data_IF_439567647979
#
_entry.id   IF_439567647979
#
_cell.length_a   1.000
_cell.length_b   1.000
_cell.length_c   1.000
_cell.angle_alpha   90.00
_cell.angle_beta   90.00
_cell.angle_gamma   90.00
#
_symmetry.space_group_name_H-M   'P 1'
#
loop_
_entity.id
_entity.type
_entity.pdbx_description
1 polymer ?
#
# COMPACT_ATOMS: atom_id res chain seq x y z
N UNK A 1 44.56 48.64 -34.97
CA UNK A 1 44.79 47.99 -34.05
C UNK A 1 44.85 46.66 -34.62
N UNK A 2 45.22 46.08 -35.23
CA UNK A 2 45.47 44.55 -35.87
C UNK A 2 45.59 43.39 -34.63
N UNK A 3 44.72 42.41 -34.33
CA UNK A 3 44.87 41.44 -33.28
C UNK A 3 45.56 40.20 -33.72
N UNK A 4 46.80 40.25 -33.24
CA UNK A 4 47.74 39.55 -33.08
C UNK A 4 47.75 37.88 -33.12
N UNK A 5 48.09 37.02 -34.19
CA UNK A 5 47.74 35.95 -33.98
C UNK A 5 47.61 34.81 -33.01
N UNK A 6 47.15 34.60 -32.32
CA UNK A 6 46.66 33.19 -31.52
C UNK A 6 47.50 32.33 -32.03
N UNK A 7 48.78 31.35 -31.88
CA UNK A 7 49.48 30.56 -31.96
C UNK A 7 48.43 29.26 -31.34
N UNK A 8 47.81 28.63 -31.73
CA UNK A 8 46.84 27.53 -31.20
C UNK A 8 47.87 26.71 -30.96
N UNK A 9 48.46 26.49 -29.68
CA UNK A 9 49.24 25.38 -28.86
C UNK A 9 48.16 23.95 -29.22
N UNK A 10 48.88 23.27 -30.00
CA UNK A 10 48.08 21.98 -30.38
C UNK A 10 48.29 21.24 -29.53
N UNK A 11 48.10 20.51 -28.23
CA UNK A 11 48.30 19.63 -27.05
C UNK A 11 48.88 18.35 -27.62
N UNK A 12 49.46 18.02 -26.87
CA UNK A 12 50.28 17.09 -27.37
C UNK A 12 49.66 15.20 -27.67
N UNK A 13 49.15 15.55 -28.79
CA UNK A 13 47.98 14.48 -28.88
C UNK A 13 48.54 13.21 -27.98
N UNK A 14 47.92 12.84 -26.84
CA UNK A 14 48.64 11.32 -26.36
C UNK A 14 48.17 10.40 -26.80
N UNK A 15 49.02 9.48 -27.69
CA UNK A 15 48.83 7.98 -28.28
C UNK A 15 48.44 7.33 -27.60
N UNK A 16 47.02 6.89 -27.88
CA UNK A 16 46.43 5.30 -27.08
C UNK A 16 46.47 4.29 -28.17
N UNK A 17 47.44 4.42 -29.04
CA UNK A 17 47.33 3.54 -29.92
C UNK A 17 48.22 1.65 -28.54
N UNK A 18 47.74 0.70 -28.98
CA UNK A 18 47.96 -0.66 -28.22
C UNK A 18 48.01 -0.51 -26.67
N UNK A 19 47.26 0.77 -26.01
CA UNK A 19 47.12 0.66 -24.36
C UNK A 19 45.78 0.07 -24.09
N UNK A 20 45.68 -0.59 -23.34
CA UNK A 20 44.47 -1.13 -22.58
C UNK A 20 43.38 -1.05 -21.39
N UNK A 21 42.47 -0.70 -21.55
CA UNK A 21 41.58 -0.03 -20.45
C UNK A 21 40.65 -1.27 -20.27
N UNK A 22 40.46 -1.41 -19.01
CA UNK A 22 39.78 -2.63 -18.72
C UNK A 22 39.51 -3.72 -19.89
N UNK A 23 38.41 -4.07 -20.52
CA UNK A 23 38.69 -5.18 -21.69
C UNK A 23 38.87 -4.38 -22.81
N UNK A 24 39.05 -2.89 -23.36
CA UNK A 24 39.24 -2.62 -24.27
C UNK A 24 40.90 -2.62 -24.26
N UNK A 25 41.31 -2.32 -25.84
CA UNK A 25 42.65 -2.63 -26.70
C UNK A 25 42.61 -1.41 -27.57
N UNK A 26 43.04 -0.83 -27.27
CA UNK A 26 42.95 0.69 -28.60
C UNK A 26 43.83 0.64 -29.77
N UNK A 27 43.05 0.27 -30.60
CA UNK A 27 43.53 -0.05 -32.52
C UNK A 27 44.17 1.06 -33.41
N UNK A 28 42.86 1.60 -33.21
CA UNK A 28 43.03 3.10 -34.28
C UNK A 28 42.60 4.02 -33.75
N UNK A 29 42.94 5.53 -34.32
CA UNK A 29 42.53 6.83 -34.20
C UNK A 29 42.01 7.33 -34.85
N UNK A 30 40.36 7.87 -34.15
CA UNK A 30 39.50 7.82 -35.03
C UNK A 30 39.23 9.56 -35.05
N UNK A 31 38.54 10.03 -36.63
CA UNK A 31 38.11 11.34 -36.56
C UNK A 31 37.70 12.04 -35.35
N UNK A 32 37.95 13.55 -35.22
CA UNK A 32 37.47 14.09 -34.27
C UNK A 32 36.46 14.78 -34.96
N UNK A 33 35.07 14.57 -33.58
CA UNK A 33 34.26 15.73 -33.41
C UNK A 33 33.83 16.36 -34.46
N UNK A 34 32.95 17.08 -34.75
CA UNK A 34 32.55 18.43 -34.67
C UNK A 34 32.73 19.97 -33.44
N UNK A 35 32.61 18.67 -32.50
CA UNK A 35 33.24 19.44 -31.33
C UNK A 35 34.70 19.69 -30.94
N UNK A 36 35.44 19.03 -31.62
CA UNK A 36 37.03 18.60 -31.57
C UNK A 36 37.38 17.51 -30.67
N UNK A 37 36.40 16.54 -30.15
CA UNK A 37 36.45 15.32 -29.52
C UNK A 37 36.91 14.17 -30.14
N UNK A 38 37.64 14.02 -29.58
CA UNK A 38 39.05 12.92 -29.91
C UNK A 38 38.32 11.09 -29.76
N UNK A 39 38.44 10.46 -30.89
CA UNK A 39 37.81 9.04 -30.80
C UNK A 39 38.92 7.91 -30.83
N UNK A 40 38.42 6.96 -30.48
CA UNK A 40 39.52 5.47 -30.57
C UNK A 40 38.57 4.54 -30.56
N UNK A 41 38.91 3.76 -32.10
CA UNK A 41 38.53 2.45 -32.17
C UNK A 41 38.88 1.55 -30.95
N UNK A 42 38.66 0.43 -30.27
CA UNK A 42 39.07 -0.09 -29.67
C UNK A 42 38.87 -1.40 -30.15
N UNK A 43 39.35 -2.53 -29.86
CA UNK A 43 38.77 -4.38 -29.29
C UNK A 43 38.33 -4.53 -28.24
N UNK A 44 37.18 -4.87 -27.93
CA UNK A 44 37.22 -5.54 -26.77
C UNK A 44 37.24 -7.02 -26.78
N UNK A 45 37.98 -7.25 -25.69
CA UNK A 45 38.34 -8.97 -25.25
C UNK A 45 37.14 -9.90 -25.64
N UNK A 46 35.51 -10.22 -25.74
CA UNK A 46 34.43 -10.21 -26.17
C UNK A 46 34.67 -10.52 -27.46
N UNK A 47 35.42 -9.77 -28.45
CA UNK A 47 35.63 -9.66 -30.16
C UNK A 47 35.08 -8.57 -30.58
N UNK A 48 34.07 -8.21 -29.81
CA UNK A 48 33.57 -6.44 -30.49
C UNK A 48 34.24 -5.32 -30.78
N UNK A 49 33.97 -4.45 -31.43
CA UNK A 49 34.52 -3.19 -31.56
C UNK A 49 33.83 -2.42 -30.96
N UNK A 50 34.55 -1.08 -30.71
CA UNK A 50 33.68 -0.29 -29.83
C UNK A 50 34.62 1.09 -30.66
N UNK A 51 33.93 2.57 -30.52
CA UNK A 51 34.44 3.80 -30.58
C UNK A 51 34.41 4.54 -29.31
N UNK A 52 35.67 4.67 -28.80
CA UNK A 52 35.18 5.76 -27.42
C UNK A 52 36.13 6.72 -27.18
N UNK A 53 35.33 7.53 -26.89
CA UNK A 53 36.19 8.80 -26.87
C UNK A 53 37.38 8.91 -25.32
N UNK A 54 38.37 9.46 -25.69
CA UNK A 54 39.66 9.70 -26.05
C UNK A 54 39.88 10.02 -23.93
N UNK A 55 38.98 10.83 -23.49
CA UNK A 55 38.80 11.17 -22.49
C UNK A 55 38.06 10.11 -21.01
N UNK A 56 37.10 9.51 -21.95
CA UNK A 56 36.38 8.65 -21.19
C UNK A 56 37.75 7.12 -20.67
N UNK A 57 38.26 6.76 -21.83
CA UNK A 57 39.61 5.59 -22.06
C UNK A 57 40.63 6.16 -20.84
N UNK A 58 40.79 7.01 -20.65
CA UNK A 58 41.84 8.40 -19.53
C UNK A 58 41.00 8.12 -18.56
N UNK A 59 40.34 8.68 -18.08
CA UNK A 59 39.67 8.64 -16.60
C UNK A 59 38.62 7.51 -16.31
N UNK A 60 38.65 6.05 -16.85
CA UNK A 60 38.39 4.69 -16.97
C UNK A 60 37.14 4.67 -17.03
N UNK A 61 35.97 5.67 -17.53
CA UNK A 61 34.70 5.46 -17.50
C UNK A 61 34.01 4.59 -18.58
N UNK A 62 34.78 4.01 -19.65
CA UNK A 62 34.88 2.74 -20.31
C UNK A 62 35.69 1.82 -20.44
N UNK A 63 35.22 0.86 -19.79
CA UNK A 63 36.01 -0.60 -19.78
C UNK A 63 35.35 -1.60 -20.82
N UNK A 64 34.75 -1.40 -21.65
CA UNK A 64 34.74 -2.95 -22.47
C UNK A 64 33.20 -1.52 -23.63
N UNK A 65 32.82 -2.66 -24.55
CA UNK A 65 31.98 -2.43 -25.11
C UNK A 65 30.47 -2.17 -25.33
N UNK A 66 30.39 -2.53 -23.83
CA UNK A 66 29.16 -2.99 -23.07
C UNK A 66 29.00 -4.56 -22.86
N UNK A 67 29.84 -5.88 -23.02
CA UNK A 67 29.33 -7.18 -22.54
C UNK A 67 29.94 -7.25 -20.95
N UNK A 68 30.57 -6.37 -20.58
CA UNK A 68 30.81 -6.20 -18.86
C UNK A 68 29.07 -5.89 -18.52
N UNK A 69 28.60 -4.93 -18.96
CA UNK A 69 27.18 -3.98 -18.62
C UNK A 69 26.26 -5.74 -18.76
N UNK A 70 25.95 -6.61 -19.86
CA UNK A 70 25.82 -7.41 -20.17
C UNK A 70 25.60 -8.58 -19.43
N UNK A 71 26.50 -9.29 -18.95
CA UNK A 71 27.50 -10.34 -18.64
C UNK A 71 26.47 -10.02 -17.01
N UNK A 72 26.74 -8.61 -16.59
CA UNK A 72 26.34 -8.31 -14.84
C UNK A 72 24.43 -8.39 -14.84
N UNK A 73 23.77 -8.15 -15.99
CA UNK A 73 22.61 -7.94 -15.96
C UNK A 73 22.14 -9.76 -16.16
N UNK A 74 22.80 -10.29 -17.07
CA UNK A 74 22.64 -11.71 -17.15
C UNK A 74 22.60 -12.45 -15.48
N UNK A 75 23.69 -12.12 -14.70
CA UNK A 75 23.85 -12.52 -12.99
C UNK A 75 22.35 -11.66 -12.32
N UNK A 76 22.18 -10.81 -12.35
CA UNK A 76 21.52 -10.13 -11.42
C UNK A 76 20.05 -10.71 -11.44
N UNK A 77 20.03 -11.01 -12.93
CA UNK A 77 18.57 -12.19 -12.77
C UNK A 77 18.18 -13.54 -12.38
N UNK A 78 19.53 -14.17 -11.91
CA UNK A 78 19.18 -15.44 -11.49
C UNK A 78 18.82 -15.25 -9.80
N UNK A 79 18.40 -14.54 -9.28
CA UNK A 79 17.86 -14.97 -8.17
C UNK A 79 16.71 -15.43 -7.77
N UNK A 80 15.66 -15.11 -8.74
CA UNK A 80 14.27 -16.32 -9.16
C UNK A 80 13.85 -15.27 -9.80
N UNK A 81 13.76 -14.41 -10.58
CA UNK A 81 12.89 -14.01 -11.75
C UNK A 81 11.90 -13.00 -11.37
N UNK A 82 11.21 -12.95 -10.40
CA UNK A 82 10.61 -12.00 -9.63
C UNK A 82 10.94 -10.89 -9.27
N UNK A 83 11.89 -10.70 -8.81
CA UNK A 83 12.41 -8.92 -7.87
C UNK A 83 11.99 -8.37 -8.21
N UNK A 84 11.16 -7.44 -9.51
CA UNK A 84 10.20 -7.07 -9.37
C UNK A 84 8.38 -6.83 -9.55
N UNK A 85 8.49 -8.18 -8.67
CA UNK A 85 6.98 -8.17 -8.89
C UNK A 85 6.25 -7.45 -7.43
N UNK A 86 5.43 -7.21 -7.33
CA UNK A 86 4.67 -6.69 -6.31
C UNK A 86 4.76 -7.18 -5.06
N UNK A 87 4.72 -9.06 -5.16
CA UNK A 87 4.89 -10.18 -3.82
C UNK A 87 6.57 -10.01 -3.55
N UNK A 88 7.51 -9.56 -4.30
CA UNK A 88 8.95 -9.40 -3.59
C UNK A 88 9.19 -8.02 -3.23
N UNK A 89 8.39 -7.10 -3.40
CA UNK A 89 7.79 -5.44 -2.59
C UNK A 89 7.13 -6.01 -1.39
N UNK A 90 6.47 -6.73 -1.09
CA UNK A 90 5.63 -6.91 0.25
C UNK A 90 6.78 -7.64 0.61
N UNK A 91 7.60 -8.83 -0.03
CA UNK A 91 8.39 -9.57 0.87
C UNK A 91 9.54 -8.63 1.64
N UNK A 92 10.43 -7.62 0.78
CA UNK A 92 11.37 -7.25 1.10
C UNK A 92 10.83 -6.17 2.71
N UNK A 93 9.31 -5.69 2.21
CA UNK A 93 9.10 -4.37 3.21
C UNK A 93 9.06 -5.18 4.42
N UNK A 94 8.07 -6.37 4.40
CA UNK A 94 8.27 -7.33 5.87
C UNK A 94 9.76 -7.37 6.23
N UNK A 95 10.15 -7.94 5.77
CA UNK A 95 11.78 -7.92 5.99
C UNK A 95 12.65 -6.60 6.93
N UNK A 96 12.32 -5.40 5.80
CA UNK A 96 12.42 -4.20 6.44
C UNK A 96 12.19 -3.51 7.52
N UNK A 97 10.42 -4.36 7.94
CA UNK A 97 9.72 -3.79 9.47
C UNK A 97 10.48 -4.65 10.33
N UNK A 98 10.97 -5.70 10.35
CA UNK A 98 11.19 -6.88 11.13
C UNK A 98 12.74 -6.85 11.64
N UNK A 99 13.78 -6.16 10.55
CA UNK A 99 15.20 -6.49 10.81
C UNK A 99 15.47 -5.55 10.68
N UNK A 100 15.58 -4.26 10.14
CA UNK A 100 15.95 -2.98 9.84
C UNK A 100 15.66 -2.02 10.82
N UNK A 101 16.78 -1.60 11.57
CA UNK A 101 16.47 -0.73 12.89
C UNK A 101 16.52 0.70 12.54
N UNK A 102 16.53 1.44 11.33
CA UNK A 102 16.24 2.20 11.06
C UNK A 102 15.47 2.39 9.92
N UNK A 103 14.34 1.23 9.95
CA UNK A 103 12.85 1.38 9.54
C UNK A 103 12.24 2.27 10.68
N UNK A 104 11.62 3.35 10.40
CA UNK A 104 10.52 4.30 11.10
C UNK A 104 9.29 3.22 11.70
N UNK A 105 9.01 2.43 11.07
CA UNK A 105 8.22 1.15 11.69
C UNK A 105 9.17 0.21 12.61
N UNK A 106 10.26 0.09 12.60
CA UNK A 106 10.86 -1.37 12.93
C UNK A 106 10.29 -1.19 15.05
N UNK A 107 10.24 -0.22 15.68
CA UNK A 107 9.76 -0.41 16.99
C UNK A 107 8.49 -0.82 17.08
N UNK A 108 7.72 -1.06 15.44
CA UNK A 108 6.19 -1.65 15.87
C UNK A 108 5.54 -2.94 15.85
N UNK A 109 7.45 -3.55 14.98
CA UNK A 109 7.50 -4.63 14.58
C UNK A 109 8.26 -5.43 15.43
N UNK A 110 9.86 -5.27 14.66
CA UNK A 110 10.95 -5.96 14.83
C UNK A 110 11.40 -5.59 16.44
N UNK A 111 11.40 -4.15 16.94
CA UNK A 111 11.58 -3.45 18.26
C UNK A 111 10.65 -4.29 19.44
N UNK A 112 9.58 -5.06 18.81
CA UNK A 112 8.54 -5.78 19.73
C UNK A 112 9.13 -6.98 19.75
N UNK A 113 10.19 -7.65 19.01
CA UNK A 113 10.52 -9.60 19.41
C UNK A 113 9.57 -9.96 17.76
N UNK A 114 8.92 -8.99 16.88
CA UNK A 114 8.15 -9.50 16.10
C UNK A 114 8.97 -10.23 14.25
N UNK A 115 9.28 -11.80 14.85
CA UNK A 115 10.10 -12.17 13.48
C UNK A 115 9.39 -12.79 12.16
N UNK A 116 10.39 -13.16 11.26
CA UNK A 116 9.75 -13.89 9.91
C UNK A 116 10.54 -15.09 10.05
N UNK A 117 9.49 -16.37 10.09
CA UNK A 117 9.95 -17.54 10.04
C UNK A 117 11.38 -18.04 9.25
N UNK A 118 12.35 -18.90 9.37
CA UNK A 118 13.28 -19.17 9.07
C UNK A 118 13.67 -19.54 7.20
N UNK A 119 12.28 -20.34 7.11
CA UNK A 119 11.74 -20.62 5.53
C UNK A 119 11.81 -19.71 4.38
N UNK A 120 10.74 -18.21 5.14
CA UNK A 120 10.62 -17.06 4.04
C UNK A 120 11.74 -15.95 4.11
N UNK A 121 13.41 -16.69 4.55
CA UNK A 121 14.15 -15.92 3.97
C UNK A 121 14.49 -16.01 2.67
N UNK A 122 14.31 -17.61 1.81
CA UNK A 122 13.90 -17.29 0.62
C UNK A 122 12.58 -16.85 0.13
N UNK A 123 12.69 -16.04 -0.77
CA UNK A 123 11.99 -15.85 -1.41
C UNK A 123 10.73 -16.18 -2.12
N UNK A 124 11.20 -17.48 -2.51
CA UNK A 124 10.84 -18.36 -3.75
C UNK A 124 9.64 -19.02 -2.61
N UNK A 125 10.01 -19.54 -1.23
CA UNK A 125 9.15 -20.19 -0.28
C UNK A 125 8.03 -19.35 0.08
N UNK A 126 8.48 -18.32 0.25
CA UNK A 126 7.68 -17.23 0.67
C UNK A 126 6.41 -16.49 -0.71
N UNK A 127 7.11 -16.57 -1.78
CA UNK A 127 6.42 -16.82 -2.92
C UNK A 127 5.01 -18.11 -3.21
N UNK A 128 5.79 -19.20 -3.06
CA UNK A 128 4.99 -20.25 -3.45
C UNK A 128 3.85 -20.54 -2.54
N UNK A 129 3.94 -20.40 -1.10
CA UNK A 129 3.17 -20.23 0.01
C UNK A 129 1.95 -18.90 -0.08
N UNK A 130 2.40 -18.13 -0.71
CA UNK A 130 1.62 -16.94 -1.34
C UNK A 130 0.59 -17.27 -2.17
N UNK A 131 1.27 -17.58 -3.30
CA UNK A 131 0.31 -18.15 -4.80
C UNK A 131 -1.14 -19.38 -4.03
N UNK A 132 -0.32 -20.85 -2.84
CA UNK A 132 -0.66 -21.73 -2.64
C UNK A 132 -2.24 -20.88 -1.25
N UNK A 133 -2.30 -19.94 -0.81
CA UNK A 133 -2.82 -19.40 0.36
C UNK A 133 -3.50 -17.86 -0.56
N UNK A 134 -4.38 -18.10 -2.11
CA UNK A 134 -5.26 -17.25 -2.30
C UNK A 134 -4.82 -15.75 -2.80
N UNK A 135 -3.38 -15.65 -2.65
CA UNK A 135 -2.67 -14.00 -3.04
C UNK A 135 -3.52 -13.60 -3.87
N UNK A 136 -3.75 -12.16 -4.04
CA UNK A 136 -4.40 -11.47 -5.47
C UNK A 136 -3.62 -10.33 -4.87
N UNK A 137 -3.52 -9.66 -6.17
CA UNK A 137 -2.72 -7.94 -6.32
C UNK A 137 -3.21 -6.83 -5.45
N UNK A 138 -4.68 -7.32 -5.04
CA UNK A 138 -5.52 -6.02 -4.58
C UNK A 138 -5.78 -6.87 -2.88
N UNK A 139 -5.00 -8.00 -2.29
CA UNK A 139 -5.18 -7.82 -1.08
C UNK A 139 -3.64 -7.74 -0.23
N UNK A 140 -3.65 -7.58 0.91
CA UNK A 140 -2.70 -7.28 1.66
C UNK A 140 -2.00 -8.30 2.95
N UNK A 141 -0.75 -8.81 3.40
CA UNK A 141 -0.24 -10.00 4.03
C UNK A 141 -0.75 -9.06 5.38
N UNK A 142 -1.37 -9.90 6.09
CA UNK A 142 -2.21 -9.33 7.52
C UNK A 142 -1.50 -11.06 8.32
N UNK A 143 -0.81 -10.30 9.73
CA UNK A 143 -1.01 -11.62 10.76
C UNK A 143 -1.94 -11.66 11.32
N UNK A 144 -2.58 -12.53 11.72
CA UNK A 144 -3.95 -13.11 12.50
C UNK A 144 -3.31 -12.59 13.72
N UNK A 145 -3.25 -13.27 14.89
CA UNK A 145 -2.53 -12.85 15.70
C UNK A 145 -1.52 -11.61 15.46
N UNK A 146 -1.76 -10.63 15.85
CA UNK A 146 -0.80 -9.19 15.47
C UNK A 146 0.58 -9.05 16.00
N UNK A 147 0.44 -10.22 17.49
CA UNK A 147 1.50 -10.04 18.06
C UNK A 147 2.29 -11.31 17.80
N UNK A 148 1.90 -12.39 17.09
CA UNK A 148 2.61 -13.13 16.63
C UNK A 148 3.87 -12.45 15.44
N UNK A 149 4.46 -14.19 15.01
CA UNK A 149 5.64 -13.78 13.43
C UNK A 149 4.70 -13.62 12.26
N UNK A 150 5.89 -13.47 11.17
CA UNK A 150 5.62 -13.94 9.85
C UNK A 150 5.87 -15.09 9.72
N UNK A 151 4.35 -15.83 9.93
CA UNK A 151 4.59 -17.13 9.49
C UNK A 151 3.78 -18.26 8.86
N UNK A 152 3.60 -19.16 8.13
CA UNK A 152 2.51 -19.39 7.74
C UNK A 152 0.67 -19.64 8.32
N UNK A 153 1.37 -20.46 9.76
CA UNK A 153 -0.31 -19.80 10.71
C UNK A 153 -0.67 -18.78 10.85
N UNK A 154 0.34 -17.96 11.13
CA UNK A 154 -0.05 -16.53 11.57
C UNK A 154 -0.36 -15.85 10.50
N UNK A 155 -0.05 -15.89 9.13
CA UNK A 155 -0.38 -15.06 8.33
C UNK A 155 -1.39 -15.51 7.05
N UNK A 156 -2.41 -14.65 7.05
CA UNK A 156 -2.99 -14.59 5.65
C UNK A 156 -2.83 -13.88 4.80
N UNK A 157 -3.55 -13.66 3.60
CA UNK A 157 -4.03 -12.69 2.60
C UNK A 157 -5.32 -12.01 2.83
N UNK A 158 -5.64 -11.01 2.66
CA UNK A 158 -6.91 -9.66 3.18
C UNK A 158 -7.14 -8.89 3.26
N UNK A 159 -8.47 -8.35 3.09
CA UNK A 159 -8.33 -6.77 2.38
C UNK A 159 -8.20 -5.73 3.25
N UNK A 160 -7.45 -4.79 2.97
CA UNK A 160 -7.37 -3.64 3.99
C UNK A 160 -8.41 -3.33 5.17
N UNK A 161 -9.66 -3.56 4.45
CA UNK A 161 -10.46 -3.37 5.44
C UNK A 161 -10.78 -4.30 7.08
N UNK A 162 -10.36 -5.62 6.44
CA UNK A 162 -9.96 -7.45 8.05
C UNK A 162 -8.43 -6.44 8.21
N UNK A 163 -7.32 -5.98 7.83
CA UNK A 163 -6.41 -5.41 8.56
C UNK A 163 -6.74 -4.97 9.68
N UNK A 164 -6.98 -3.31 9.60
CA UNK A 164 -7.66 -2.56 10.05
C UNK A 164 -8.43 -2.74 11.44
N UNK A 165 -9.38 -3.72 11.13
CA UNK A 165 -9.85 -4.25 12.43
C UNK A 165 -8.75 -5.11 13.21
N UNK A 166 -7.87 -5.55 12.84
CA UNK A 166 -6.56 -6.06 13.28
C UNK A 166 -5.71 -5.48 14.23
N UNK A 167 -5.78 -3.90 13.96
CA UNK A 167 -4.75 -2.84 14.52
C UNK A 167 -4.54 -3.25 15.89
N UNK A 168 -3.39 -2.81 16.24
CA UNK A 168 -3.69 -2.79 18.03
C UNK A 168 -4.12 -1.70 18.79
N UNK A 169 -3.98 -0.57 18.09
CA UNK A 169 -4.84 0.47 18.28
C UNK A 169 -6.55 0.60 18.59
N UNK A 170 -6.94 -0.81 18.13
CA UNK A 170 -8.45 -1.23 18.42
C UNK A 170 -8.23 -1.67 19.51
N UNK A 171 -9.91 -0.80 20.58
CA UNK A 171 -10.16 -1.49 21.56
C UNK A 171 -11.00 -2.77 21.40
N UNK A 172 -9.77 -4.03 21.85
CA UNK A 172 -10.22 -5.31 21.82
C UNK A 172 -11.36 -5.85 22.90
N UNK A 173 -12.31 -6.31 22.55
CA UNK A 173 -13.48 -6.53 23.86
C UNK A 173 -13.45 -8.30 23.46
N UNK A 174 -13.10 -8.97 24.84
CA UNK A 174 -13.75 -10.60 25.07
C UNK A 174 -15.16 -10.64 25.72
N UNK A 175 -15.44 -11.28 25.18
CA UNK A 175 -16.99 -11.58 25.17
C UNK A 175 -17.34 -12.92 24.51
N UNK A 176 -17.77 -13.62 25.59
CA UNK A 176 -18.57 -15.11 25.23
C UNK A 176 -17.20 -15.64 25.09
N UNK A 177 -15.71 -15.86 25.42
CA UNK A 177 -14.38 -16.71 25.01
C UNK A 177 -14.28 -16.77 23.47
N UNK A 178 -14.61 -15.25 23.33
CA UNK A 178 -14.15 -14.60 21.96
C UNK A 178 -14.04 -13.39 22.13
N UNK A 179 -12.46 -12.84 22.00
CA UNK A 179 -12.25 -11.49 21.59
C UNK A 179 -11.92 -10.77 19.90
N UNK A 180 -12.82 -9.79 19.99
CA UNK A 180 -12.84 -8.95 18.98
C UNK A 180 -13.23 -7.60 19.04
N UNK A 181 -12.37 -6.67 18.46
CA UNK A 181 -13.27 -5.45 18.09
C UNK A 181 -14.38 -4.75 18.44
N UNK A 182 -14.65 -3.64 18.56
CA UNK A 182 -16.05 -3.13 18.69
C UNK A 182 -17.00 -3.36 17.45
N UNK A 183 -16.27 -3.33 16.50
CA UNK A 183 -16.80 -3.05 14.99
C UNK A 183 -17.16 -4.70 14.72
N UNK A 184 -16.55 -5.43 15.15
CA UNK A 184 -16.70 -6.64 14.40
C UNK A 184 -18.00 -6.94 15.24
N UNK A 185 -17.63 -6.77 16.95
CA UNK A 185 -19.12 -7.15 17.57
C UNK A 185 -20.29 -7.01 17.39
N UNK A 186 -20.12 -5.22 16.70
CA UNK A 186 -21.63 -4.70 16.22
C UNK A 186 -21.90 -5.14 15.11
N UNK A 187 -20.92 -5.79 14.09
CA UNK A 187 -21.46 -6.35 13.00
C UNK A 187 -22.17 -8.18 13.00
N UNK A 188 -21.56 -8.34 13.85
CA UNK A 188 -22.28 -10.35 14.71
C UNK A 188 -23.46 -10.02 14.89
N UNK A 189 -23.30 -9.27 16.27
CA UNK A 189 -24.67 -9.06 17.32
C UNK A 189 -25.78 -8.46 16.51
N UNK A 190 -25.34 -7.65 15.28
CA UNK A 190 -26.68 -6.73 14.83
C UNK A 190 -26.81 -5.35 15.40
N UNK A 191 -25.93 -4.75 16.87
CA UNK A 191 -26.35 -3.95 17.40
C UNK A 191 -25.13 -2.34 17.67
N UNK A 192 -26.07 -1.37 17.48
CA UNK A 192 -25.29 -0.48 17.21
C UNK A 192 -24.23 -0.02 18.54
N UNK A 193 -22.96 -0.45 18.98
CA UNK A 193 -22.11 -1.12 20.08
C UNK A 193 -21.69 0.23 20.24
N UNK A 194 -20.81 0.90 18.98
CA UNK A 194 -20.22 2.12 19.31
C UNK A 194 -21.37 3.28 20.08
N UNK A 195 -22.75 3.28 19.34
CA UNK A 195 -23.40 4.31 20.16
C UNK A 195 -23.53 3.93 21.36
N UNK A 196 -23.36 2.84 21.82
CA UNK A 196 -24.29 2.43 23.44
C UNK A 196 -22.96 2.41 23.98
N UNK A 197 -21.65 2.22 23.75
CA UNK A 197 -20.81 2.61 24.90
C UNK A 197 -20.67 4.21 24.94
N UNK A 198 -20.15 4.88 23.61
CA UNK A 198 -19.87 6.47 23.50
C UNK A 198 -20.89 7.44 23.83
N UNK A 199 -22.31 6.94 23.53
CA UNK A 199 -23.19 8.03 23.42
C UNK A 199 -24.67 8.06 24.90
N UNK A 200 -24.33 6.55 25.22
CA UNK A 200 -25.51 6.22 26.55
C UNK A 200 -24.43 5.89 27.69
N UNK A 201 -23.21 5.71 27.41
CA UNK A 201 -21.85 6.05 28.53
C UNK A 201 -22.55 4.59 29.12
N UNK A 202 -23.04 3.78 28.25
CA UNK A 202 -23.20 2.11 29.04
C UNK A 202 -22.34 1.23 29.28
N UNK A 203 -22.41 0.92 30.37
CA UNK A 203 -21.51 -0.69 30.92
C UNK A 203 -21.44 -1.69 29.51
N UNK A 204 -19.75 -2.38 29.42
CA UNK A 204 -19.75 -2.93 27.85
C UNK A 204 -20.49 -4.10 27.83
N UNK A 205 -20.72 -5.22 29.25
CA UNK A 205 -21.75 -6.21 29.19
C UNK A 205 -22.68 -5.73 29.32
N UNK A 206 -23.51 -4.63 29.24
CA UNK A 206 -24.75 -4.42 29.33
C UNK A 206 -25.06 -3.98 27.69
N UNK A 207 -24.02 -3.53 27.11
CA UNK A 207 -24.27 -3.24 26.05
C UNK A 207 -23.98 -4.02 25.04
N UNK A 208 -23.64 -5.53 25.23
CA UNK A 208 -23.48 -6.35 24.59
C UNK A 208 -24.58 -7.08 24.24
N UNK A 209 -24.92 -7.23 25.56
CA UNK A 209 -26.53 -7.84 25.81
C UNK A 209 -27.67 -7.59 25.17
N UNK A 210 -27.61 -6.27 25.74
CA UNK A 210 -29.39 -5.63 24.91
C UNK A 210 -29.58 -5.91 23.77
N UNK A 211 -30.70 -6.24 23.45
CA UNK A 211 -31.42 -6.25 22.13
C UNK A 211 -31.32 -4.93 21.51
N UNK A 212 -30.84 -4.87 19.66
CA UNK A 212 -31.67 -3.95 19.21
C UNK A 212 -33.54 -3.07 19.66
N UNK A 213 -33.39 -1.77 19.96
CA UNK A 213 -34.57 -1.39 20.54
C UNK A 213 -35.73 -1.29 19.10
N UNK A 214 -36.52 -2.18 19.06
CA UNK A 214 -37.43 -2.01 18.02
C UNK A 214 -37.69 -0.70 17.45
N UNK A 215 -37.94 0.11 16.74
CA UNK A 215 -38.86 1.21 16.77
C UNK A 215 -40.27 0.70 16.07
N UNK A 216 -41.45 0.81 16.50
CA UNK A 216 -42.43 0.86 15.99
C UNK A 216 -43.11 1.95 15.44
N UNK A 217 -43.60 2.53 14.25
CA UNK A 217 -44.11 3.57 13.84
C UNK A 217 -45.49 3.32 14.64
N UNK A 218 -45.75 4.46 15.35
CA UNK A 218 -47.19 4.59 15.35
C UNK A 218 -47.72 5.37 14.64
N UNK A 219 -49.18 4.04 14.62
CA UNK A 219 -50.20 4.07 13.80
C UNK A 219 -51.25 4.88 14.00
N UNK A 220 -52.26 5.70 13.33
CA UNK A 220 -53.72 5.91 13.67
C UNK A 220 -54.16 6.03 12.35
N UNK A 221 -55.41 5.22 13.34
CA UNK A 221 -56.63 5.04 11.90
C UNK A 221 -57.65 6.55 12.50
N UNK A 222 -58.24 6.56 11.17
CA UNK A 222 -59.13 7.74 10.82
C UNK A 222 -59.43 7.89 9.67
N UNK A 223 -61.04 7.71 9.86
CA UNK A 223 -61.93 7.19 8.68
C UNK A 223 -62.23 5.98 7.95
N UNK A 224 -61.96 4.79 9.24
CA UNK A 224 -61.28 3.68 8.54
C UNK A 224 -60.14 3.22 7.94
N UNK A 225 -59.04 4.41 7.69
CA UNK A 225 -58.03 3.89 7.17
C UNK A 225 -57.04 3.89 8.27
N UNK A 226 -56.07 2.69 8.21
CA UNK A 226 -54.91 2.90 9.64
C UNK A 226 -53.43 2.93 8.66
N UNK A 227 -53.16 4.33 9.14
CA UNK A 227 -51.59 4.42 8.74
C UNK A 227 -50.74 4.96 9.51
N UNK A 228 -49.52 5.28 9.29
CA UNK A 228 -48.28 6.24 10.35
C UNK A 228 -48.46 7.40 9.98
N UNK A 229 -48.60 8.32 11.21
CA UNK A 229 -48.53 9.60 11.64
C UNK A 229 -47.59 10.41 10.55
N UNK A 230 -46.27 9.83 9.84
CA UNK A 230 -45.84 10.36 8.84
C UNK A 230 -46.37 10.52 7.45
N UNK A 231 -47.50 9.44 7.32
CA UNK A 231 -47.99 9.20 5.97
C UNK A 231 -49.51 10.31 6.40
N UNK A 232 -50.33 9.78 7.46
CA UNK A 232 -50.88 11.00 7.37
C UNK A 232 -50.66 12.44 7.38
N UNK A 233 -49.50 13.12 7.40
CA UNK A 233 -48.63 14.16 7.98
C UNK A 233 -48.67 14.43 5.95
N UNK A 234 -47.88 13.81 5.80
CA UNK A 234 -47.80 13.51 3.81
C UNK A 234 -49.32 13.70 3.49
N UNK A 235 -49.78 13.39 3.29
CA UNK A 235 -51.55 12.78 3.24
C UNK A 235 -52.05 14.69 3.20
N UNK A 236 -52.04 14.94 4.42
CA UNK A 236 -52.58 16.36 4.31
C UNK A 236 -51.60 17.56 4.44
N UNK A 237 -50.60 17.44 3.13
CA UNK A 237 -49.91 18.46 3.51
C UNK A 237 -49.60 19.30 4.22
N UNK A 238 -48.82 18.33 5.30
CA UNK A 238 -48.40 19.00 6.63
C UNK A 238 -47.24 18.65 7.30
N UNK A 239 -46.54 19.41 7.93
CA UNK A 239 -45.18 18.75 8.61
C UNK A 239 -45.42 17.86 9.89
N UNK A 240 -44.36 16.53 9.89
CA UNK A 240 -44.88 15.72 10.52
C UNK A 240 -44.74 16.16 11.83
N UNK A 241 -43.89 17.18 12.40
CA UNK A 241 -43.71 17.71 13.82
C UNK A 241 -45.26 18.46 14.30
N UNK A 242 -45.90 19.42 13.23
CA UNK A 242 -47.10 19.60 13.08
C UNK A 242 -48.21 18.73 13.97
N UNK A 243 -47.89 17.49 13.14
CA UNK A 243 -49.18 16.46 13.42
C UNK A 243 -49.00 16.18 14.88
N UNK A 244 -47.91 15.89 14.76
CA UNK A 244 -47.20 15.08 16.30
C UNK A 244 -47.67 16.58 17.44
N UNK A 245 -47.62 17.32 17.45
CA UNK A 245 -48.12 18.51 18.28
C UNK A 245 -49.22 18.66 18.51
N UNK A 246 -50.44 18.61 17.24
CA UNK A 246 -51.67 18.53 17.64
C UNK A 246 -51.87 17.42 17.98
N UNK A 247 -51.86 15.95 17.42
CA UNK A 247 -52.26 14.46 18.39
C UNK A 247 -51.71 14.14 19.58
N UNK A 248 -50.74 15.09 20.27
CA UNK A 248 -50.57 15.81 22.18
C UNK A 248 -51.78 16.63 22.69
N UNK A 249 -52.36 17.12 21.84
CA UNK A 249 -53.77 18.26 22.23
C UNK A 249 -54.83 18.39 21.85
N UNK A 250 -55.16 17.65 20.83
CA UNK A 250 -56.54 17.34 20.27
C UNK A 250 -56.79 16.13 19.77
N UNK A 251 -58.27 15.49 19.23
CA UNK A 251 -58.52 14.32 18.41
C UNK A 251 -58.14 14.18 17.80
N UNK A 252 -57.87 12.84 17.48
CA UNK A 252 -57.56 12.42 16.01
C UNK A 252 -57.82 12.74 14.79
N UNK A 253 -59.63 12.95 14.55
CA UNK A 253 -59.76 13.64 14.11
C UNK A 253 -59.66 14.87 13.38
N UNK A 254 -59.87 16.02 14.95
CA UNK A 254 -59.28 17.13 15.00
C UNK A 254 -57.98 17.60 14.33
N UNK A 255 -56.84 16.92 15.00
CA UNK A 255 -55.54 16.56 14.38
C UNK A 255 -55.52 16.51 13.03
N UNK A 256 -56.30 15.81 12.19
CA UNK A 256 -56.15 15.43 10.46
C UNK A 256 -56.54 16.24 10.10
N UNK A 257 -57.58 16.54 9.84
CA UNK A 257 -58.56 17.41 9.76
C UNK A 257 -58.21 18.81 9.42
N UNK A 258 -57.75 19.41 10.61
CA UNK A 258 -57.87 20.76 10.75
C UNK A 258 -56.58 21.13 9.37
N UNK A 259 -57.41 22.42 8.67
CA UNK A 259 -56.11 22.97 7.53
C UNK A 259 -55.11 23.56 8.34
N UNK A 260 -53.66 23.95 7.33
CA UNK A 260 -52.28 24.60 7.94
C UNK A 260 -53.58 26.02 7.35
N UNK A 261 -53.07 26.94 8.32
CA UNK A 261 -52.98 28.30 8.35
C UNK A 261 -52.25 28.77 7.17
#
# INVERSE_FOLDING_TARGET
MTRKGGVIFMSKVIDLIGKKFGRLTVIERLESDKLGRLYWKCKCECGNFTSVLGLSLRYNHTKSCGCLKEEKSKTSNLKHGKTKTRLHGIWVNMRERCHNKNNYKYEDYGGRGIEICHEWDDFMVFYEWSMSNEYQDNLTIDRIDNDGNYEPFNCRWTTMKVQNTNKRTNRNIEFNGKTQCITEWAKELNIPLSTRISKYNMDIDKALTLPKKKYTKTTITHKGKTQSVSQWAKEKNMSYSLLCWRLKRWSIEKSIETPMK
#
